data_IF_965372653765
#
_entry.id   IF_965372653765
#
_cell.length_a   1.000
_cell.length_b   1.000
_cell.length_c   1.000
_cell.angle_alpha   90.00
_cell.angle_beta   90.00
_cell.angle_gamma   90.00
#
_symmetry.space_group_name_H-M   'P 1'
#
loop_
_entity.id
_entity.type
_entity.pdbx_description
1 polymer ?
#
# COMPACT_ATOMS: atom_id res chain seq x y z
N UNK A 1 6.28 20.47 -40.83
CA UNK A 1 6.45 20.98 -39.12
C UNK A 1 5.57 19.91 -37.92
N UNK A 2 6.94 19.11 -38.01
CA UNK A 2 6.54 17.87 -37.09
C UNK A 2 6.70 18.34 -35.95
N UNK A 3 5.17 18.29 -34.74
CA UNK A 3 5.20 18.19 -33.63
C UNK A 3 5.90 16.86 -32.97
N UNK A 4 7.18 17.23 -32.66
CA UNK A 4 7.64 16.25 -32.05
C UNK A 4 6.94 15.79 -30.58
N UNK A 5 5.79 14.88 -30.41
CA UNK A 5 5.65 14.31 -29.47
C UNK A 5 6.70 13.92 -28.13
N UNK A 6 7.34 14.97 -27.64
CA UNK A 6 8.20 14.47 -26.69
C UNK A 6 7.46 13.18 -25.97
N UNK A 7 7.65 12.24 -25.76
CA UNK A 7 7.72 11.17 -24.85
C UNK A 7 8.43 11.38 -23.41
N UNK A 8 7.16 11.14 -22.68
CA UNK A 8 7.76 12.14 -21.20
C UNK A 8 8.09 11.07 -20.51
N UNK A 9 9.14 11.14 -20.43
CA UNK A 9 10.09 9.89 -20.05
C UNK A 9 10.16 9.91 -18.50
N UNK A 10 9.30 8.86 -18.20
CA UNK A 10 9.62 8.15 -16.70
C UNK A 10 11.34 7.76 -16.19
N UNK A 11 11.48 8.50 -15.10
CA UNK A 11 12.64 8.74 -14.70
C UNK A 11 13.17 7.02 -13.75
N UNK A 12 13.68 6.38 -14.35
CA UNK A 12 14.12 4.80 -13.61
C UNK A 12 14.07 5.14 -11.98
N UNK A 13 14.20 6.07 -11.50
CA UNK A 13 14.52 6.24 -10.38
C UNK A 13 12.42 6.10 -9.72
N UNK A 14 11.46 7.15 -10.45
CA UNK A 14 10.22 6.89 -9.99
C UNK A 14 9.92 5.45 -10.01
N UNK A 15 10.14 4.25 -10.72
CA UNK A 15 9.94 3.42 -11.31
C UNK A 15 10.37 2.45 -9.90
N UNK A 16 11.49 2.90 -9.22
CA UNK A 16 11.88 2.15 -8.14
C UNK A 16 11.13 2.31 -7.28
N UNK A 17 10.77 3.51 -6.85
CA UNK A 17 9.69 4.07 -5.82
C UNK A 17 8.67 3.52 -5.75
N UNK A 18 7.57 3.90 -7.23
CA UNK A 18 6.71 3.04 -7.58
C UNK A 18 6.68 1.60 -7.18
N UNK A 19 7.97 0.62 -7.30
CA UNK A 19 8.02 -0.55 -7.36
C UNK A 19 8.41 -0.94 -5.69
N UNK A 20 8.29 -0.26 -5.31
CA UNK A 20 8.88 0.16 -3.20
C UNK A 20 7.64 -0.46 -2.61
N UNK A 21 7.06 0.92 -3.32
CA UNK A 21 5.30 0.95 -2.68
C UNK A 21 4.36 -0.41 -3.00
N UNK A 22 4.66 -0.38 -4.16
CA UNK A 22 3.93 -1.91 -4.58
C UNK A 22 4.16 -3.17 -3.68
N UNK A 23 5.23 -3.60 -3.10
CA UNK A 23 5.97 -4.51 -2.36
C UNK A 23 5.22 -4.25 -0.72
N UNK A 24 5.80 -3.40 -0.48
CA UNK A 24 4.86 -2.67 1.04
C UNK A 24 3.28 -2.70 0.99
N UNK A 25 2.56 -2.78 -0.19
CA UNK A 25 1.45 -2.66 -0.23
C UNK A 25 0.75 -4.40 -0.24
N UNK A 26 1.39 -5.07 -0.93
CA UNK A 26 1.53 -6.56 -1.31
C UNK A 26 1.48 -7.13 0.38
N UNK A 27 2.91 -6.72 1.24
CA UNK A 27 2.89 -6.94 2.23
C UNK A 27 2.45 -7.02 3.26
N UNK A 28 1.21 -5.33 3.37
CA UNK A 28 0.46 -5.23 4.25
C UNK A 28 -1.04 -6.18 3.88
N UNK A 29 -1.45 -6.35 2.41
CA UNK A 29 -2.80 -6.58 1.74
C UNK A 29 -2.51 -8.22 2.38
N UNK A 30 -1.09 -9.28 2.43
CA UNK A 30 -0.92 -9.96 3.33
C UNK A 30 -1.01 -10.66 4.20
N UNK A 31 -0.88 -9.55 4.64
CA UNK A 31 -1.22 -9.64 6.91
C UNK A 31 -2.64 -9.53 6.97
N UNK A 32 -3.23 -8.61 6.40
CA UNK A 32 -4.86 -8.49 6.35
C UNK A 32 -5.40 -9.67 5.78
N UNK A 33 -5.07 -10.36 4.71
CA UNK A 33 -5.90 -11.57 4.69
C UNK A 33 -6.05 -12.47 5.32
N UNK A 34 -5.31 -12.14 6.78
CA UNK A 34 -5.62 -13.32 8.06
C UNK A 34 -6.53 -12.62 9.17
N UNK A 35 -6.93 -11.17 8.81
CA UNK A 35 -7.67 -11.27 10.02
C UNK A 35 -9.19 -11.68 9.46
N UNK A 36 -9.66 -12.07 8.46
CA UNK A 36 -10.68 -13.31 8.62
C UNK A 36 -11.04 -14.34 9.83
N UNK A 37 -9.35 -14.98 9.64
CA UNK A 37 -9.28 -15.49 10.76
C UNK A 37 -9.38 -15.58 12.05
N UNK A 38 -9.16 -14.33 12.78
CA UNK A 38 -9.11 -13.24 13.73
C UNK A 38 -10.61 -13.00 13.95
N UNK A 39 -11.49 -13.22 13.09
CA UNK A 39 -12.49 -12.51 13.51
C UNK A 39 -13.77 -13.81 13.60
N UNK A 40 -13.12 -14.88 13.32
CA UNK A 40 -14.27 -16.22 12.96
C UNK A 40 -14.57 -16.17 14.62
N UNK A 41 -15.63 -16.29 14.68
CA UNK A 41 -16.74 -16.35 16.04
C UNK A 41 -16.78 -17.76 16.89
N UNK A 42 -16.35 -18.78 15.53
CA UNK A 42 -16.24 -20.22 16.13
C UNK A 42 -15.04 -20.62 16.88
N UNK A 43 -13.58 -19.59 16.36
CA UNK A 43 -12.52 -20.13 17.32
C UNK A 43 -12.52 -19.06 18.33
N UNK A 44 -12.58 -19.63 19.90
CA UNK A 44 -12.32 -19.23 21.00
C UNK A 44 -10.39 -18.46 21.07
N UNK A 45 -10.36 -17.25 21.18
CA UNK A 45 -9.27 -16.86 21.30
C UNK A 45 -8.85 -16.17 22.90
N UNK A 46 -7.94 -16.46 23.33
CA UNK A 46 -7.35 -15.63 24.57
C UNK A 46 -7.12 -14.43 24.41
N UNK A 47 -7.48 -13.29 25.31
CA UNK A 47 -7.22 -11.92 25.15
C UNK A 47 -6.45 -11.44 24.68
N UNK A 48 -4.73 -11.80 24.84
CA UNK A 48 -3.64 -11.58 24.61
C UNK A 48 -3.67 -11.81 22.66
N UNK A 49 -4.41 -12.47 22.19
CA UNK A 49 -4.23 -12.89 21.11
C UNK A 49 -5.26 -11.97 19.88
N UNK A 50 -6.54 -11.41 20.70
CA UNK A 50 -7.03 -10.60 20.48
C UNK A 50 -6.41 -9.12 20.18
N UNK A 51 -6.32 -8.97 21.44
CA UNK A 51 -5.51 -7.26 21.56
C UNK A 51 -4.19 -7.44 20.58
N UNK A 52 -3.28 -8.27 20.19
CA UNK A 52 -2.25 -8.35 19.27
C UNK A 52 -2.91 -8.20 17.79
N UNK A 53 -4.05 -9.07 17.53
CA UNK A 53 -4.68 -8.99 16.42
C UNK A 53 -5.13 -6.99 16.21
N UNK A 54 -6.24 -6.60 17.15
CA UNK A 54 -6.48 -4.67 17.35
C UNK A 54 -4.79 -4.13 17.28
N UNK A 55 -3.75 -4.29 17.44
CA UNK A 55 -2.75 -3.87 17.45
C UNK A 55 -2.24 -3.98 15.70
N UNK A 56 -2.12 -4.99 15.46
CA UNK A 56 -1.95 -5.07 14.10
C UNK A 56 -2.95 -4.35 12.93
N UNK A 57 -4.67 -4.87 13.13
CA UNK A 57 -5.53 -4.01 12.46
C UNK A 57 -4.79 -2.65 12.58
N UNK A 58 -4.78 -1.59 13.49
CA UNK A 58 -4.41 -0.41 13.84
C UNK A 58 -3.14 0.08 13.12
N UNK A 59 -2.06 -0.74 13.04
CA UNK A 59 -1.00 -0.16 12.53
C UNK A 59 -1.22 -0.63 11.06
N UNK A 60 -2.00 -1.49 10.60
CA UNK A 60 -2.31 -1.70 9.06
C UNK A 60 -3.64 -0.44 8.84
N UNK A 61 -4.56 -0.01 9.60
CA UNK A 61 -5.08 0.58 9.01
C UNK A 61 -4.37 2.30 9.15
N UNK A 62 -4.11 2.44 9.67
CA UNK A 62 -3.15 3.76 9.80
C UNK A 62 -1.94 3.64 8.40
N UNK A 63 -1.30 2.92 8.40
CA UNK A 63 -0.24 3.02 7.24
C UNK A 63 -0.67 2.48 6.31
N UNK A 64 -1.98 2.33 5.78
CA UNK A 64 -2.90 1.88 4.63
C UNK A 64 -2.93 3.11 3.81
N UNK A 65 -3.76 3.61 5.03
CA UNK A 65 -4.17 5.64 4.58
C UNK A 65 -2.94 6.05 3.80
N UNK A 66 -2.04 6.40 4.61
CA UNK A 66 -1.06 6.96 3.67
C UNK A 66 -0.15 6.51 3.21
N UNK A 67 0.37 5.13 2.98
CA UNK A 67 0.67 4.42 1.87
C UNK A 67 -0.03 5.35 0.67
N UNK A 68 -1.49 4.34 0.06
CA UNK A 68 -2.75 4.70 -0.74
C UNK A 68 -2.43 6.60 -1.28
N UNK A 69 -2.60 7.28 -0.58
CA UNK A 69 -2.15 8.91 -0.11
C UNK A 69 -1.10 9.41 -0.76
N UNK A 70 0.20 8.50 -0.33
CA UNK A 70 1.79 8.92 -1.19
C UNK A 70 1.91 8.35 -2.52
N UNK A 71 1.11 7.41 -2.64
CA UNK A 71 1.29 6.47 -4.12
C UNK A 71 0.57 7.39 -4.73
N UNK A 72 -0.82 7.77 -4.55
CA UNK A 72 -1.41 8.69 -5.27
C UNK A 72 -0.46 10.15 -5.47
N UNK A 73 0.06 10.59 -4.71
CA UNK A 73 0.71 11.77 -4.58
C UNK A 73 1.71 11.76 -5.64
N UNK A 74 2.82 10.81 -5.88
CA UNK A 74 3.81 10.49 -6.52
C UNK A 74 3.29 9.97 -7.85
N UNK A 75 2.30 9.17 -8.03
CA UNK A 75 1.32 8.97 -9.59
C UNK A 75 1.17 10.37 -9.48
N UNK A 76 0.45 11.27 -9.45
CA UNK A 76 -0.14 12.51 -9.57
C UNK A 76 1.28 13.17 -10.37
N UNK A 77 2.15 13.40 -9.32
CA UNK A 77 3.59 14.22 -9.87
C UNK A 77 4.33 13.41 -11.22
N UNK A 78 3.79 12.04 -11.65
CA UNK A 78 4.29 11.52 -12.07
C UNK A 78 3.56 11.45 -13.86
N UNK A 79 2.74 11.64 -13.52
CA UNK A 79 1.65 12.22 -14.76
C UNK A 79 1.78 13.95 -14.82
N UNK A 80 1.72 14.48 -13.75
CA UNK A 80 2.07 16.41 -14.16
C UNK A 80 3.71 16.66 -14.61
N UNK A 81 4.74 15.63 -14.35
CA UNK A 81 5.81 16.09 -14.73
C UNK A 81 6.09 15.03 -15.77
N UNK A 82 5.42 14.21 -16.71
CA UNK A 82 4.93 13.91 -18.29
C UNK A 82 4.16 14.96 -18.53
#
# INVERSE_FOLDING_TARGET
MGKSQESKTIGYQDILELRTYLRELKTWHSTLHFMPYFLDANVKRRPQEIQACAEMFEVVYQTLDTLIASADEHLTTLVEAT
#
